data_IF_636303153654
#
_entry.id   IF_636303153654
#
_cell.length_a   1.000
_cell.length_b   1.000
_cell.length_c   1.000
_cell.angle_alpha   90.00
_cell.angle_beta   90.00
_cell.angle_gamma   90.00
#
_symmetry.space_group_name_H-M   'P 1'
#
loop_
_entity.id
_entity.type
_entity.pdbx_description
1 polymer ?
#
# COMPACT_ATOMS: atom_id res chain seq x y z
N UNK A 1 15.91 8.47 18.52
CA UNK A 1 14.91 9.25 17.60
C UNK A 1 14.15 9.82 18.29
N UNK A 2 13.56 10.65 17.30
CA UNK A 2 12.22 11.81 17.83
C UNK A 2 11.13 10.79 18.16
N UNK A 3 10.15 11.03 19.37
CA UNK A 3 9.33 10.06 19.92
C UNK A 3 8.09 9.61 19.02
N UNK A 4 8.05 10.78 17.80
CA UNK A 4 7.30 10.47 16.19
C UNK A 4 7.74 9.53 15.74
N UNK A 5 9.17 9.36 15.21
CA UNK A 5 9.11 8.13 15.01
C UNK A 5 10.04 6.58 15.21
N UNK A 6 10.35 6.43 16.37
CA UNK A 6 10.58 5.28 17.41
C UNK A 6 9.11 5.04 18.17
N UNK A 7 8.87 3.73 17.96
CA UNK A 7 8.42 2.86 18.76
C UNK A 7 8.82 1.74 18.60
N UNK A 8 8.16 1.23 19.94
CA UNK A 8 9.02 -0.48 19.82
C UNK A 8 8.40 -1.54 18.94
N UNK A 9 8.13 -2.54 18.71
CA UNK A 9 7.74 -3.59 18.28
C UNK A 9 6.22 -3.71 18.69
N UNK A 10 5.52 -3.09 17.66
CA UNK A 10 3.78 -3.41 18.07
C UNK A 10 3.49 -2.24 18.24
N UNK A 11 3.77 -1.37 18.32
CA UNK A 11 3.50 0.41 18.44
C UNK A 11 3.13 0.74 17.42
N UNK A 12 2.40 2.36 17.78
CA UNK A 12 1.87 2.94 16.59
C UNK A 12 3.14 3.77 16.34
N UNK A 13 4.21 3.12 15.57
CA UNK A 13 5.24 3.80 15.34
C UNK A 13 5.18 3.52 13.23
N UNK A 14 5.24 4.96 12.34
CA UNK A 14 5.87 4.78 11.08
C UNK A 14 6.33 3.54 10.74
N UNK A 15 7.15 2.94 11.02
CA UNK A 15 8.28 1.60 11.17
C UNK A 15 7.46 0.40 11.09
N UNK A 16 6.61 -0.01 12.40
CA UNK A 16 5.97 -1.34 12.77
C UNK A 16 4.53 -1.16 12.61
N UNK A 17 4.01 0.17 12.44
CA UNK A 17 2.21 -0.27 12.10
C UNK A 17 2.19 -0.82 11.00
N UNK A 18 1.14 -2.21 11.17
CA UNK A 18 0.40 -2.36 10.02
C UNK A 18 -1.07 -2.82 10.06
N UNK A 19 -1.78 -1.06 10.20
CA UNK A 19 -3.02 -1.09 10.13
C UNK A 19 -3.93 -1.15 8.78
N UNK A 20 -2.81 -0.50 7.77
CA UNK A 20 -3.05 -0.19 6.34
C UNK A 20 -2.80 -1.73 5.79
N UNK A 21 -2.30 -2.55 6.11
CA UNK A 21 -2.41 -3.76 6.00
C UNK A 21 -2.71 -5.05 6.24
N UNK A 22 -2.95 -5.99 5.43
CA UNK A 22 -3.23 -7.57 6.18
C UNK A 22 -1.95 -8.93 4.99
N UNK A 23 -1.64 -9.35 5.80
CA UNK A 23 -0.74 -10.95 4.87
C UNK A 23 -2.04 -10.87 3.69
N UNK A 24 -1.03 -11.64 2.94
CA UNK A 24 -1.79 -12.79 2.19
C UNK A 24 -2.85 -11.91 1.13
N UNK A 25 -2.27 -10.47 0.79
CA UNK A 25 -3.45 -9.55 -0.31
C UNK A 25 -4.89 -9.86 0.96
N UNK A 26 -5.09 -9.72 2.03
CA UNK A 26 -6.06 -9.59 2.56
C UNK A 26 -6.70 -8.48 3.06
N UNK A 27 -7.48 -7.84 3.11
CA UNK A 27 -7.96 -6.64 3.19
C UNK A 27 -7.42 -6.20 4.90
N UNK A 28 -7.40 -4.84 4.78
CA UNK A 28 -6.86 -4.06 6.09
C UNK A 28 -7.79 -4.20 7.44
N UNK A 29 -7.67 -3.79 8.42
CA UNK A 29 -8.54 -3.31 9.76
C UNK A 29 -9.50 -2.26 8.92
N UNK A 30 -11.15 -3.14 9.32
CA UNK A 30 -12.11 -2.00 9.07
C UNK A 30 -11.80 -0.19 9.32
N UNK A 31 -11.46 -0.07 10.32
CA UNK A 31 -10.82 1.58 10.66
C UNK A 31 -9.88 2.01 9.77
N UNK A 32 -9.21 1.34 9.31
CA UNK A 32 -8.21 2.27 7.90
C UNK A 32 -8.12 3.03 7.24
N UNK A 33 -9.37 2.93 6.45
CA UNK A 33 -9.88 3.75 5.50
C UNK A 33 -10.24 4.70 6.38
N UNK A 34 -10.76 5.41 7.40
CA UNK A 34 -11.04 6.55 8.01
C UNK A 34 -9.25 7.06 8.22
N UNK A 35 -8.87 6.33 9.01
CA UNK A 35 -7.28 7.00 9.47
C UNK A 35 -6.49 7.36 7.98
N UNK A 36 -6.34 6.45 6.80
CA UNK A 36 -5.70 6.89 5.86
C UNK A 36 -6.55 7.98 5.28
N UNK A 37 -7.83 8.16 4.74
CA UNK A 37 -8.39 9.47 4.60
C UNK A 37 -8.04 10.73 5.44
N UNK A 38 -8.30 10.28 6.48
CA UNK A 38 -7.46 11.63 7.90
C UNK A 38 -6.11 12.26 7.27
N UNK A 39 -5.43 10.99 7.70
CA UNK A 39 -3.73 11.37 6.96
C UNK A 39 -3.43 12.07 6.09
N UNK A 40 -3.92 11.47 5.10
CA UNK A 40 -3.96 12.09 3.46
C UNK A 40 -4.16 13.70 3.59
N UNK A 41 -5.43 13.75 4.61
CA UNK A 41 -6.11 15.49 4.41
C UNK A 41 -5.37 16.37 4.88
N UNK A 42 -4.94 15.77 6.28
CA UNK A 42 -3.44 16.87 6.89
C UNK A 42 -2.25 16.86 6.44
N UNK A 43 -1.85 16.48 5.55
CA UNK A 43 -1.38 16.41 4.47
C UNK A 43 -0.97 17.22 3.43
N UNK A 44 -2.50 17.62 3.22
CA UNK A 44 -2.82 18.49 1.96
C UNK A 44 -3.25 18.23 0.77
N UNK A 45 -4.10 18.92 0.03
CA UNK A 45 -4.89 18.39 -1.10
C UNK A 45 -3.68 18.08 -2.73
N UNK A 46 -2.26 17.67 -2.56
CA UNK A 46 -1.48 17.22 -3.45
C UNK A 46 -1.31 15.75 -2.85
N UNK A 47 -1.34 15.49 -1.90
CA UNK A 47 -1.06 14.08 -1.33
C UNK A 47 -1.94 13.16 -2.03
N UNK A 48 -1.94 12.14 -2.89
CA UNK A 48 -3.04 11.19 -2.92
C UNK A 48 -3.31 9.79 -2.54
N UNK A 49 -2.23 9.45 -1.94
CA UNK A 49 -1.54 7.82 -1.28
C UNK A 49 -0.47 7.97 -0.90
N UNK A 50 -0.32 6.81 -0.15
CA UNK A 50 0.66 6.33 1.12
C UNK A 50 1.18 5.07 0.47
N UNK A 51 2.67 4.73 0.51
CA UNK A 51 3.41 3.77 -0.34
C UNK A 51 4.06 2.87 1.06
N UNK A 52 3.76 1.95 1.20
CA UNK A 52 4.44 1.12 2.38
C UNK A 52 4.66 -0.32 1.97
N UNK A 53 5.62 -0.42 2.97
CA UNK A 53 6.29 -2.40 2.96
C UNK A 53 5.76 -2.74 4.16
N UNK A 54 6.65 -3.73 4.87
CA UNK A 54 6.74 -4.50 6.44
C UNK A 54 5.65 -5.79 6.27
N UNK A 55 4.58 -4.91 5.81
CA UNK A 55 3.23 -6.62 5.74
C UNK A 55 3.53 -7.52 4.10
N UNK A 56 4.51 -8.34 3.96
CA UNK A 56 4.91 -9.45 2.94
C UNK A 56 2.97 -9.50 2.10
N UNK A 57 2.72 -8.82 0.98
CA UNK A 57 1.98 -9.50 0.06
C UNK A 57 2.25 -10.48 -1.11
N UNK A 58 1.88 -11.22 -1.74
CA UNK A 58 1.69 -12.06 -2.61
C UNK A 58 2.36 -11.30 -3.86
N UNK A 59 1.76 -10.28 -4.02
CA UNK A 59 1.48 -9.05 -5.26
C UNK A 59 1.96 -7.37 -4.81
N UNK A 60 2.16 -7.07 -5.37
CA UNK A 60 2.18 -5.59 -5.75
C UNK A 60 0.70 -5.22 -5.38
N UNK A 61 0.13 -4.49 -4.58
CA UNK A 61 -1.36 -3.97 -4.44
C UNK A 61 -2.23 -2.96 -3.60
N UNK A 62 -2.93 -2.56 -4.47
CA UNK A 62 -3.61 -1.65 -3.50
C UNK A 62 -4.96 -1.62 -2.78
N UNK A 63 -4.77 -0.78 -1.71
CA UNK A 63 -6.57 -1.40 -0.61
C UNK A 63 -6.66 0.36 -0.47
N UNK A 64 -7.65 0.16 0.32
CA UNK A 64 -8.57 1.42 0.81
C UNK A 64 -8.53 2.49 -0.48
N UNK A 65 -9.77 2.17 -1.15
CA UNK A 65 -10.10 2.68 -2.41
C UNK A 65 -8.28 3.63 -3.22
N UNK A 66 -7.72 2.40 -3.50
CA UNK A 66 -6.02 3.10 -4.23
C UNK A 66 -5.13 3.95 -3.26
N UNK A 67 -5.91 4.37 -2.08
CA UNK A 67 -4.95 5.38 -1.19
C UNK A 67 -3.64 4.30 -0.64
N UNK A 68 -3.85 3.06 -0.49
CA UNK A 68 -2.56 2.27 0.38
C UNK A 68 -1.80 1.17 -0.62
N UNK A 69 -0.86 1.74 -1.00
CA UNK A 69 0.05 0.96 -1.96
C UNK A 69 0.99 -0.10 -1.32
N UNK A 70 0.89 -1.38 -0.93
CA UNK A 70 1.11 -2.32 -0.39
C UNK A 70 2.70 -3.13 -1.51
N UNK A 71 3.55 -2.87 -1.48
CA UNK A 71 4.90 -3.09 -1.82
C UNK A 71 5.54 -3.95 -1.64
N UNK A 72 5.70 -4.34 -0.45
CA UNK A 72 6.57 -5.47 0.34
C UNK A 72 5.86 -6.87 -0.49
N UNK A 73 6.47 -7.35 -1.43
CA UNK A 73 6.10 -8.58 -1.73
C UNK A 73 6.94 -10.00 -1.32
N UNK A 74 7.83 -9.82 -0.38
CA UNK A 74 8.52 -10.75 1.00
C UNK A 74 9.89 -11.37 0.06
N UNK A 75 10.38 -10.64 -1.06
CA UNK A 75 10.89 -10.90 -1.75
C UNK A 75 12.19 -11.47 -1.44
N UNK A 76 12.75 -11.20 0.07
CA UNK A 76 13.81 -12.22 0.87
C UNK A 76 13.64 -13.38 0.94
N UNK A 77 14.91 -14.00 0.51
CA UNK A 77 15.13 -15.67 0.82
C UNK A 77 14.39 -16.02 2.70
N UNK A 78 13.29 -16.86 2.53
CA UNK A 78 13.03 -17.16 3.62
C UNK A 78 11.86 -16.43 4.65
N UNK A 79 11.37 -15.55 3.97
CA UNK A 79 10.15 -14.06 4.40
C UNK A 79 9.05 -15.45 3.04
N UNK A 80 8.74 -14.92 1.63
CA UNK A 80 7.86 -15.57 1.04
C UNK A 80 8.82 -15.96 -0.21
N UNK A 81 10.24 -15.31 -1.16
CA UNK A 81 10.75 -15.63 -1.80
C UNK A 81 9.98 -14.92 -3.19
N UNK A 82 8.95 -14.23 -2.76
CA UNK A 82 8.18 -13.30 -3.36
C UNK A 82 8.99 -12.93 -5.23
N UNK A 83 8.42 -13.30 -5.93
CA UNK A 83 8.78 -12.69 -7.18
C UNK A 83 8.50 -10.97 -6.97
N UNK A 84 9.78 -10.30 -7.80
CA UNK A 84 10.05 -8.86 -7.21
C UNK A 84 9.21 -8.07 -8.47
N UNK A 85 8.56 -7.01 -7.96
CA UNK A 85 7.69 -6.29 -9.26
C UNK A 85 8.17 -4.82 -8.61
N UNK A 86 7.77 -3.73 -9.43
CA UNK A 86 7.78 -2.55 -9.19
C UNK A 86 6.56 -1.72 -9.59
N UNK A 87 6.42 -0.42 -8.11
CA UNK A 87 5.35 0.25 -8.45
C UNK A 87 6.19 1.49 -9.01
N UNK A 88 5.28 1.73 -10.50
CA UNK A 88 5.29 2.86 -11.17
C UNK A 88 4.84 3.55 -10.97
N UNK A 89 5.00 5.28 -10.74
CA UNK A 89 4.23 6.21 -10.54
C UNK A 89 4.40 7.37 -11.61
N UNK A 90 4.14 7.81 -12.69
CA UNK A 90 4.47 8.22 -13.52
C UNK A 90 3.20 9.89 -13.25
N UNK A 91 3.95 11.03 -12.78
CA UNK A 91 2.90 12.46 -12.34
C UNK A 91 2.23 12.66 -13.62
N UNK A 92 1.41 13.60 -13.36
CA UNK A 92 0.61 13.60 -14.52
C UNK A 92 0.72 15.61 -14.26
N UNK A 93 1.13 16.22 -13.13
CA UNK A 93 1.17 17.46 -13.23
C UNK A 93 0.21 17.80 -12.32
N UNK A 94 -0.08 19.05 -12.16
CA UNK A 94 -1.26 19.83 -10.79
C UNK A 94 -2.35 19.34 -11.00
N UNK A 95 -2.98 19.39 -12.14
CA UNK A 95 -4.46 19.07 -13.29
C UNK A 95 -4.89 17.97 -13.66
N UNK A 96 -3.58 16.60 -13.86
CA UNK A 96 -3.68 15.46 -13.92
C UNK A 96 -3.82 14.59 -13.36
N UNK A 97 -4.56 13.39 -13.30
CA UNK A 97 -4.03 12.40 -12.25
C UNK A 97 -2.61 11.55 -12.80
N UNK A 98 -2.31 11.06 -11.21
CA UNK A 98 -1.05 9.99 -11.87
C UNK A 98 -1.35 8.91 -12.83
N UNK A 99 -0.40 8.40 -14.09
CA UNK A 99 -0.41 7.02 -13.47
C UNK A 99 0.01 6.00 -13.17
N UNK A 100 -0.30 5.20 -12.42
CA UNK A 100 0.07 4.53 -11.79
C UNK A 100 0.05 2.96 -12.61
N UNK A 101 1.31 2.07 -12.32
CA UNK A 101 1.15 0.93 -13.20
C UNK A 101 2.22 0.07 -11.98
N UNK A 102 2.19 -1.00 -12.38
CA UNK A 102 2.82 -2.22 -11.95
C UNK A 102 4.12 -2.97 -13.34
N UNK A 103 5.35 -3.34 -12.99
CA UNK A 103 5.91 -3.41 -13.88
C UNK A 103 6.77 -5.02 -13.28
N UNK A 104 5.97 -6.07 -13.77
CA UNK A 104 6.72 -7.20 -13.71
C UNK A 104 8.11 -7.59 -14.31
N UNK A 105 8.76 -8.84 -13.85
CA UNK A 105 10.18 -9.34 -14.09
C UNK A 105 9.70 -10.23 -15.61
N UNK A 106 8.40 -10.32 -15.92
CA UNK A 106 8.12 -10.95 -17.39
C UNK A 106 8.26 -9.50 -18.17
N UNK A 107 7.79 -8.22 -17.74
CA UNK A 107 7.97 -7.37 -18.61
C UNK A 107 6.86 -6.70 -18.59
N UNK A 108 5.64 -7.22 -18.33
CA UNK A 108 4.18 -6.78 -18.59
C UNK A 108 4.10 -5.21 -17.66
N UNK A 109 3.52 -4.37 -17.92
CA UNK A 109 2.93 -3.35 -17.27
C UNK A 109 1.39 -3.30 -17.26
N UNK A 110 0.89 -3.77 -15.78
CA UNK A 110 -0.17 -3.87 -15.42
C UNK A 110 -1.06 -2.57 -14.90
N UNK A 111 -2.33 -2.38 -15.16
CA UNK A 111 -2.72 -1.12 -14.59
C UNK A 111 -2.94 -1.10 -13.15
N UNK A 112 -2.87 0.07 -12.46
CA UNK A 112 -3.32 0.03 -11.22
C UNK A 112 -4.46 -0.21 -10.98
N UNK A 113 -5.84 0.18 -11.86
CA UNK A 113 -6.93 -0.45 -11.69
C UNK A 113 -7.24 -2.31 -10.95
N UNK A 114 -6.56 -2.74 -11.99
CA UNK A 114 -6.07 -4.44 -11.98
C UNK A 114 -5.35 -5.05 -10.31
N UNK A 115 -4.97 -4.46 -9.89
CA UNK A 115 -4.48 -4.97 -8.32
C UNK A 115 -5.17 -3.57 -6.99
N UNK A 116 -6.19 -3.25 -7.20
CA UNK A 116 -7.14 -3.25 -6.46
C UNK A 116 -7.36 -4.55 -5.65
N UNK A 117 -7.50 -3.96 -4.37
CA UNK A 117 -8.16 -5.36 -3.64
C UNK A 117 -9.65 -4.92 -3.03
N UNK A 118 -10.22 -5.73 -3.38
CA UNK A 118 -11.98 -5.35 -2.90
C UNK A 118 -12.07 -6.06 -1.88
N UNK A 119 -13.21 -5.09 -1.09
CA UNK A 119 -13.82 -5.50 -0.38
C UNK A 119 -14.79 -7.15 -0.51
N UNK A 120 -14.71 -7.77 0.58
CA UNK A 120 -15.26 -9.10 -0.07
C UNK A 120 -16.59 -8.70 0.26
N UNK A 121 -17.26 -8.57 -0.56
CA UNK A 121 -18.81 -8.50 -0.82
C UNK A 121 -19.44 -9.22 0.43
N UNK A 122 -19.88 -8.56 1.45
CA UNK A 122 -20.79 -9.12 2.44
C UNK A 122 -21.60 -9.47 1.63
N UNK A 123 -22.31 -10.95 1.31
CA UNK A 123 -23.51 -11.39 1.45
C UNK A 123 -24.32 -11.55 3.10
N UNK A 124 -25.08 -10.16 3.17
CA UNK A 124 -25.76 -10.34 4.62
C UNK A 124 -27.21 -9.67 3.90
#
# INVERSE_FOLDING_TARGET
MPECLGGGIGSASPVWMRDYSNPSDNEPKVYAQTMIDEALQELGGGVQRMVMGHTPQYRINAALKGKAWRVDVGASRGVMNGTPEVLEIIHGGEDEEDVVNILTMGGDCICSSDRQVMPVAGFF
#
